data_IF_316823414992
#
_entry.id   IF_316823414992
#
_cell.length_a   1.000
_cell.length_b   1.000
_cell.length_c   1.000
_cell.angle_alpha   90.00
_cell.angle_beta   90.00
_cell.angle_gamma   90.00
#
_symmetry.space_group_name_H-M   'P 1'
#
loop_
_entity.id
_entity.type
_entity.pdbx_description
1 polymer ?
#
# COMPACT_ATOMS: atom_id res chain seq x y z
N UNK A 1 7.94 -16.21 -3.62
CA UNK A 1 7.85 -16.04 -4.69
C UNK A 1 7.71 -14.61 -4.73
N UNK A 2 7.89 -13.63 -5.80
CA UNK A 2 7.10 -12.45 -5.89
C UNK A 2 6.13 -12.76 -7.27
N UNK A 3 5.12 -11.88 -7.53
CA UNK A 3 4.31 -12.20 -8.54
C UNK A 3 3.50 -10.79 -8.74
N UNK A 4 3.53 -9.91 -9.73
CA UNK A 4 2.75 -8.53 -9.82
C UNK A 4 1.47 -8.76 -9.05
N UNK A 5 0.93 -7.58 -9.20
CA UNK A 5 -0.59 -7.36 -9.15
C UNK A 5 -1.33 -6.80 -10.51
N UNK A 6 -1.86 -7.55 -11.15
CA UNK A 6 -2.58 -7.11 -12.45
C UNK A 6 -3.19 -5.71 -12.24
N UNK A 7 -2.75 -4.73 -13.15
CA UNK A 7 -3.85 -3.51 -13.06
C UNK A 7 -3.38 -2.54 -11.90
N UNK A 8 -2.45 -3.03 -11.12
CA UNK A 8 -1.90 -1.92 -9.97
C UNK A 8 -0.50 -2.19 -9.76
N UNK A 9 -0.03 -1.51 -9.12
CA UNK A 9 1.34 -0.65 -8.54
C UNK A 9 1.57 -1.48 -7.50
N UNK A 10 1.84 -2.84 -7.77
CA UNK A 10 2.07 -3.52 -6.48
C UNK A 10 2.43 -4.77 -6.97
N UNK A 11 3.33 -5.64 -5.67
CA UNK A 11 3.55 -6.78 -5.81
C UNK A 11 3.83 -7.82 -4.77
N UNK A 12 3.08 -8.91 -4.68
CA UNK A 12 2.94 -10.17 -3.73
C UNK A 12 4.05 -10.50 -3.49
N UNK A 13 4.83 -10.85 -2.35
CA UNK A 13 5.90 -11.57 -1.91
C UNK A 13 5.39 -12.92 -0.82
N UNK A 14 5.19 -14.15 -1.57
CA UNK A 14 4.99 -15.44 -0.69
C UNK A 14 6.18 -15.83 0.02
N UNK A 15 6.35 -15.87 1.14
CA UNK A 15 7.19 -16.93 1.92
C UNK A 15 6.57 -18.09 2.18
N UNK A 16 7.05 -19.12 2.57
CA UNK A 16 6.42 -20.36 3.62
C UNK A 16 5.35 -19.52 4.77
N UNK A 17 6.03 -18.88 5.68
CA UNK A 17 5.89 -18.39 7.06
C UNK A 17 5.04 -16.79 6.54
N UNK A 18 5.07 -15.99 5.54
CA UNK A 18 4.46 -14.53 5.73
C UNK A 18 4.36 -14.28 3.76
N UNK A 19 2.72 -13.35 4.15
CA UNK A 19 2.66 -12.88 2.70
C UNK A 19 2.33 -10.99 2.89
N UNK A 20 3.63 -10.80 2.04
CA UNK A 20 3.50 -9.30 2.13
C UNK A 20 3.20 -8.51 0.71
N UNK A 21 2.18 -7.57 1.02
CA UNK A 21 1.76 -6.50 -0.29
C UNK A 21 3.10 -5.19 -0.25
N UNK A 22 3.41 -5.31 -1.53
CA UNK A 22 4.71 -4.29 -1.62
C UNK A 22 3.65 -3.20 -2.23
N UNK A 23 3.81 -2.05 -2.11
CA UNK A 23 2.85 -1.03 -2.89
C UNK A 23 3.63 -0.20 -3.61
N UNK A 24 3.87 0.53 -5.05
CA UNK A 24 5.10 1.14 -5.41
C UNK A 24 4.32 2.43 -5.47
N UNK A 25 3.99 3.59 -4.50
CA UNK A 25 3.79 4.66 -4.90
C UNK A 25 4.39 5.60 -3.72
N UNK A 26 5.12 6.21 -4.22
CA UNK A 26 6.25 7.49 -3.82
C UNK A 26 5.82 8.53 -3.13
N UNK A 27 4.19 8.76 -3.05
CA UNK A 27 3.52 9.76 -2.33
C UNK A 27 3.04 9.42 -1.11
N UNK A 28 3.43 7.75 -0.66
CA UNK A 28 2.77 7.55 0.85
C UNK A 28 3.63 7.81 2.21
N UNK A 29 3.05 8.68 3.08
CA UNK A 29 3.58 9.69 4.11
C UNK A 29 4.19 10.94 3.99
N UNK A 30 3.69 12.10 2.82
CA UNK A 30 3.83 13.24 2.53
C UNK A 30 3.12 14.28 3.41
N UNK A 31 1.61 13.41 3.75
CA UNK A 31 1.43 14.26 4.89
C UNK A 31 2.12 14.69 6.31
N UNK A 32 2.52 13.52 6.42
CA UNK A 32 3.55 13.62 7.59
C UNK A 32 4.87 14.86 7.72
N UNK A 33 5.34 15.43 6.12
CA UNK A 33 6.19 16.20 6.04
C UNK A 33 5.58 17.35 5.96
N UNK A 34 4.20 17.74 5.97
CA UNK A 34 3.42 18.65 5.72
C UNK A 34 2.98 19.16 6.85
N UNK A 35 2.83 18.42 7.67
CA UNK A 35 2.53 18.62 9.38
C UNK A 35 3.66 18.88 9.63
N UNK A 36 4.27 19.00 9.44
CA UNK A 36 6.29 19.16 10.41
C UNK A 36 6.65 20.52 9.81
N UNK A 37 5.69 20.99 8.99
CA UNK A 37 5.96 22.45 8.04
C UNK A 37 4.46 22.83 8.74
N UNK A 38 3.84 22.57 9.72
CA UNK A 38 2.82 23.54 9.94
C UNK A 38 1.32 23.23 8.98
N UNK A 39 1.24 22.29 8.03
CA UNK A 39 0.21 22.77 7.12
C UNK A 39 -0.96 21.20 7.83
N UNK A 40 -1.31 21.05 8.01
CA UNK A 40 -2.65 20.21 8.48
C UNK A 40 -3.22 19.44 7.37
N UNK A 41 -2.48 18.15 7.46
CA UNK A 41 -3.53 17.77 5.94
C UNK A 41 -3.43 15.89 6.63
N UNK A 42 -4.99 15.69 6.84
CA UNK A 42 -5.74 14.29 7.35
C UNK A 42 -4.56 13.33 6.87
N UNK A 43 -4.69 12.17 7.49
CA UNK A 43 -4.15 10.83 7.21
C UNK A 43 -4.67 10.17 5.67
N UNK A 44 -3.98 9.91 4.90
CA UNK A 44 -4.72 9.16 3.76
C UNK A 44 -4.68 7.28 3.94
N UNK A 45 -3.60 7.56 5.26
CA UNK A 45 -3.65 5.62 5.01
C UNK A 45 -4.67 4.88 5.33
N UNK A 46 -6.29 5.75 5.90
CA UNK A 46 -7.09 4.62 6.09
C UNK A 46 -8.07 4.17 4.72
N UNK A 47 -7.75 5.38 3.76
CA UNK A 47 -8.02 5.20 2.30
C UNK A 47 -7.30 3.98 1.58
N UNK A 48 -5.99 4.35 1.52
CA UNK A 48 -4.93 3.97 1.14
C UNK A 48 -5.29 2.23 1.43
N UNK A 49 -5.12 1.53 2.58
CA UNK A 49 -5.49 0.04 3.23
C UNK A 49 -6.91 -0.29 2.22
N UNK A 50 -7.15 0.82 2.18
CA UNK A 50 -8.92 0.51 1.59
C UNK A 50 -9.13 0.11 0.35
N UNK A 51 -8.04 0.63 -0.38
CA UNK A 51 -7.85 0.30 -1.76
C UNK A 51 -6.68 -0.74 -1.83
N UNK A 52 -6.04 -1.08 -1.28
CA UNK A 52 -4.75 -1.86 -1.41
C UNK A 52 -5.27 -3.94 -0.70
N UNK A 53 -6.77 -3.40 0.06
CA UNK A 53 -7.05 -4.95 0.99
C UNK A 53 -7.83 -5.01 -0.53
N UNK A 54 -8.44 -4.76 -1.80
CA UNK A 54 -9.18 -5.77 -2.45
C UNK A 54 -8.70 -6.23 -3.31
N UNK A 55 -7.15 -5.52 -4.02
CA UNK A 55 -6.43 -6.61 -4.84
C UNK A 55 -5.64 -7.47 -4.11
N UNK A 56 -5.46 -7.57 -2.26
CA UNK A 56 -4.73 -8.19 -1.75
C UNK A 56 -5.57 -9.51 -1.39
N UNK A 57 -7.10 -9.32 -1.70
CA UNK A 57 -8.11 -10.41 -1.26
C UNK A 57 -8.58 -11.20 -2.66
N UNK A 58 -8.05 -10.54 -3.54
CA UNK A 58 -8.18 -10.87 -5.13
C UNK A 58 -7.14 -12.47 -5.54
N UNK A 59 -5.84 -11.56 -4.77
CA UNK A 59 -5.19 -12.75 -5.02
C UNK A 59 -4.74 -13.70 -4.06
N UNK A 60 -5.76 -14.23 -3.21
CA UNK A 60 -5.68 -15.18 -2.51
C UNK A 60 -6.35 -16.06 -3.01
N UNK A 61 -7.62 -15.68 -3.30
CA UNK A 61 -8.39 -16.70 -4.63
C UNK A 61 -7.74 -17.13 -5.67
#
# INVERSE_FOLDING_TARGET
MITPVPSHPAALIKTQKTKVLVIADLHIGWEIALSERGIHVPTQMPKLLKKTEKPYLRIQA
#
